data_IF_503794914471
#
_entry.id   IF_503794914471
#
_cell.length_a   1.000
_cell.length_b   1.000
_cell.length_c   1.000
_cell.angle_alpha   90.00
_cell.angle_beta   90.00
_cell.angle_gamma   90.00
#
_symmetry.space_group_name_H-M   'P 1'
#
loop_
_entity.id
_entity.type
_entity.pdbx_description
1 polymer ?
#
# COMPACT_ATOMS: atom_id res chain seq x y z
N UNK A 1 52.40 -9.97 -16.33
CA UNK A 1 51.45 -10.83 -15.05
C UNK A 1 50.46 -10.40 -15.50
N UNK A 2 49.48 -11.55 -15.41
CA UNK A 2 48.05 -11.37 -15.73
C UNK A 2 47.46 -11.46 -14.36
N UNK A 3 46.73 -10.93 -13.69
CA UNK A 3 45.87 -11.20 -12.48
C UNK A 3 44.96 -11.97 -12.41
N UNK A 4 45.44 -13.51 -11.63
CA UNK A 4 44.60 -14.66 -11.77
C UNK A 4 43.13 -14.16 -11.15
N UNK A 5 42.21 -14.10 -11.77
CA UNK A 5 40.68 -14.17 -11.70
C UNK A 5 40.60 -14.76 -10.40
N UNK A 6 40.48 -14.93 -9.07
CA UNK A 6 40.10 -15.99 -8.04
C UNK A 6 38.88 -16.44 -8.07
N UNK A 7 38.80 -17.74 -8.11
CA UNK A 7 37.62 -18.37 -8.72
C UNK A 7 36.55 -18.34 -7.77
N UNK A 8 35.43 -17.77 -7.85
CA UNK A 8 34.82 -17.34 -6.40
C UNK A 8 34.14 -18.54 -6.05
N UNK A 9 34.10 -18.71 -4.78
CA UNK A 9 33.62 -19.81 -4.25
C UNK A 9 32.01 -20.62 -4.65
N UNK A 10 31.90 -21.69 -4.75
CA UNK A 10 30.39 -22.42 -4.79
C UNK A 10 29.41 -22.42 -4.08
N UNK A 11 28.94 -20.77 -3.89
CA UNK A 11 27.58 -20.25 -3.54
C UNK A 11 26.28 -21.30 -3.19
N UNK A 12 26.18 -21.71 -1.86
CA UNK A 12 25.30 -21.96 -1.89
C UNK A 12 23.49 -21.61 -1.23
N UNK A 13 22.94 -21.19 -2.12
CA UNK A 13 22.01 -20.43 -0.99
C UNK A 13 20.90 -21.51 -0.31
N UNK A 14 20.54 -20.85 1.00
CA UNK A 14 19.16 -21.84 1.67
C UNK A 14 17.94 -21.36 0.86
N UNK A 15 16.97 -22.38 0.94
CA UNK A 15 15.10 -21.74 0.58
C UNK A 15 14.85 -21.59 1.87
N UNK A 16 14.22 -20.87 1.94
CA UNK A 16 13.36 -19.80 3.26
C UNK A 16 11.96 -19.98 2.86
N UNK A 17 11.04 -20.35 3.81
CA UNK A 17 9.71 -20.61 3.35
C UNK A 17 8.75 -19.97 4.49
N UNK A 18 7.52 -19.46 4.85
CA UNK A 18 7.26 -18.60 5.41
C UNK A 18 6.77 -17.23 5.83
N UNK A 19 6.47 -16.68 6.52
CA UNK A 19 6.88 -15.17 6.64
C UNK A 19 7.68 -15.15 7.70
N UNK A 20 7.56 -13.44 7.70
CA UNK A 20 8.63 -12.90 9.53
C UNK A 20 7.82 -12.42 10.40
N UNK A 21 6.59 -13.10 10.49
CA UNK A 21 5.35 -12.68 11.65
C UNK A 21 5.52 -13.52 12.69
N UNK A 22 5.36 -12.87 13.89
CA UNK A 22 5.44 -11.31 14.86
C UNK A 22 6.88 -11.02 14.68
N UNK A 23 7.36 -9.91 14.39
CA UNK A 23 8.37 -9.44 14.61
C UNK A 23 8.66 -8.84 16.41
N UNK A 24 9.59 -9.18 17.14
CA UNK A 24 10.08 -8.81 18.03
C UNK A 24 11.75 -7.74 18.16
N UNK A 25 11.79 -6.67 18.72
CA UNK A 25 13.12 -6.63 18.69
C UNK A 25 13.39 -6.39 20.13
N UNK A 26 13.21 -7.28 21.04
CA UNK A 26 13.16 -7.76 22.55
C UNK A 26 12.23 -8.74 22.94
N UNK A 27 12.68 -9.46 23.97
CA UNK A 27 12.18 -10.65 24.75
C UNK A 27 10.03 -10.22 25.36
N UNK A 28 10.41 -9.09 25.58
CA UNK A 28 8.71 -8.61 25.62
C UNK A 28 8.47 -6.96 25.03
N UNK A 29 9.16 -7.69 23.56
CA UNK A 29 8.76 -5.92 22.75
C UNK A 29 8.03 -6.91 21.23
N UNK A 30 7.10 -7.31 21.59
CA UNK A 30 6.57 -8.28 20.18
C UNK A 30 5.31 -6.79 19.61
N UNK A 31 6.11 -6.82 18.12
CA UNK A 31 5.14 -5.60 17.57
C UNK A 31 3.81 -5.88 17.13
N UNK A 32 2.86 -6.16 17.47
CA UNK A 32 1.81 -7.22 17.11
C UNK A 32 0.48 -5.73 17.81
N UNK A 33 0.53 -4.92 18.43
CA UNK A 33 -0.42 -3.66 18.61
C UNK A 33 -0.14 -2.80 17.53
N UNK A 34 0.21 -2.89 16.29
CA UNK A 34 -0.22 -2.38 15.30
C UNK A 34 -1.13 -2.61 14.50
N UNK A 35 -1.40 -4.10 14.85
CA UNK A 35 -2.66 -4.76 13.98
C UNK A 35 -3.81 -4.59 14.47
N UNK A 36 -3.84 -3.61 15.32
CA UNK A 36 -5.13 -3.03 15.93
C UNK A 36 -5.06 -1.63 15.82
N UNK A 37 -3.66 -0.91 16.41
CA UNK A 37 -4.12 0.39 16.42
C UNK A 37 -4.69 0.98 15.45
N UNK A 38 -5.47 2.34 15.61
CA UNK A 38 -6.09 2.97 14.89
C UNK A 38 -6.77 2.05 13.60
N UNK A 39 -8.14 1.20 14.77
CA UNK A 39 -9.32 0.47 13.97
C UNK A 39 -10.26 0.99 12.59
N UNK A 40 -10.42 2.19 13.44
CA UNK A 40 -11.55 3.26 12.26
C UNK A 40 -10.70 3.93 11.33
N UNK A 41 -9.36 3.76 11.54
CA UNK A 41 -8.32 4.28 9.72
C UNK A 41 -8.02 3.67 9.12
N UNK A 42 -7.64 2.05 9.73
CA UNK A 42 -8.14 0.80 8.95
C UNK A 42 -8.77 0.18 8.53
N UNK A 43 -9.94 0.79 8.91
CA UNK A 43 -11.46 0.85 8.06
C UNK A 43 -11.64 1.72 7.32
N UNK A 44 -11.32 2.67 7.24
CA UNK A 44 -11.74 3.81 6.12
C UNK A 44 -10.95 3.59 4.73
N UNK A 45 -9.59 2.88 5.40
CA UNK A 45 -8.75 2.56 4.03
C UNK A 45 -9.06 1.41 3.15
N UNK A 46 -9.57 0.73 4.29
CA UNK A 46 -10.48 -0.57 3.31
C UNK A 46 -11.57 0.15 2.41
N UNK A 47 -12.08 0.45 2.88
CA UNK A 47 -13.51 1.36 2.30
C UNK A 47 -13.39 2.37 0.99
N UNK A 48 -11.89 2.98 1.48
CA UNK A 48 -11.49 3.42 -0.11
C UNK A 48 -10.61 3.00 -0.84
N UNK A 49 -9.96 2.01 -0.20
CA UNK A 49 -9.42 0.53 -1.44
C UNK A 49 -10.77 0.50 -2.25
N UNK A 50 -12.31 0.04 -2.32
CA UNK A 50 -12.78 -0.30 -2.46
C UNK A 50 -13.60 0.27 -3.45
N UNK A 51 -13.90 1.18 -2.75
CA UNK A 51 -14.82 2.62 -3.88
C UNK A 51 -13.64 2.97 -4.88
N UNK A 52 -12.39 2.75 -4.99
CA UNK A 52 -11.74 3.70 -5.85
C UNK A 52 -11.48 2.18 -6.70
N UNK A 53 -11.35 1.26 -6.51
CA UNK A 53 -11.31 0.00 -7.44
C UNK A 53 -12.60 -0.12 -8.08
N UNK A 54 -13.90 0.24 -8.17
CA UNK A 54 -15.02 0.33 -8.18
C UNK A 54 -15.33 1.55 -9.03
N UNK A 55 -14.38 2.83 -8.77
CA UNK A 55 -14.79 3.73 -9.83
C UNK A 55 -13.62 3.54 -11.06
N UNK A 56 -12.53 2.64 -10.76
CA UNK A 56 -11.91 2.12 -11.82
C UNK A 56 -12.29 1.20 -12.84
N UNK A 57 -13.41 0.02 -12.28
CA UNK A 57 -14.11 -0.85 -13.25
C UNK A 57 -15.10 -0.25 -13.49
N UNK A 58 -15.77 0.76 -13.27
CA UNK A 58 -16.79 1.64 -14.19
C UNK A 58 -16.47 2.35 -14.97
N UNK A 59 -15.15 3.07 -14.90
CA UNK A 59 -14.61 3.54 -15.99
C UNK A 59 -13.92 3.13 -17.54
N UNK A 60 -13.45 1.68 -16.94
CA UNK A 60 -13.26 0.40 -17.72
C UNK A 60 -14.28 -0.36 -18.72
N UNK A 61 -15.58 -0.44 -18.01
CA UNK A 61 -16.95 -0.28 -18.74
C UNK A 61 -16.97 0.60 -19.33
N UNK A 62 -17.29 1.72 -19.29
CA UNK A 62 -17.68 2.89 -19.71
C UNK A 62 -16.95 3.25 -20.91
N UNK A 63 -15.43 2.63 -21.18
CA UNK A 63 -15.24 2.70 -22.22
C UNK A 63 -15.02 1.88 -23.46
N UNK A 64 -15.55 0.65 -22.99
CA UNK A 64 -15.57 -0.70 -23.54
C UNK A 64 -16.96 -0.28 -23.90
N UNK A 65 -17.88 0.28 -23.04
CA UNK A 65 -19.27 0.37 -23.77
C UNK A 65 -19.64 1.34 -25.33
N UNK A 66 -18.59 2.52 -25.31
CA UNK A 66 -18.63 3.30 -25.93
C UNK A 66 -17.25 3.53 -26.73
N UNK A 67 -17.44 2.08 -27.36
CA UNK A 67 -16.45 2.27 -28.55
C UNK A 67 -15.03 2.93 -28.46
N UNK A 68 -14.27 3.05 -27.03
CA UNK A 68 -13.02 3.17 -26.75
C UNK A 68 -13.16 4.89 -26.44
N UNK A 69 -14.21 5.52 -26.07
CA UNK A 69 -14.28 6.95 -25.77
C UNK A 69 -13.85 6.87 -24.18
N UNK A 70 -12.72 7.91 -24.41
CA UNK A 70 -11.64 7.81 -23.35
C UNK A 70 -12.54 8.39 -21.89
N UNK A 71 -12.42 8.46 -20.75
CA UNK A 71 -13.17 8.27 -19.58
C UNK A 71 -13.25 10.41 -19.61
N UNK A 72 -14.43 11.05 -19.25
CA UNK A 72 -14.03 12.27 -19.15
C UNK A 72 -12.85 12.94 -18.39
N UNK A 73 -12.25 14.03 -18.52
CA UNK A 73 -11.17 14.78 -17.59
C UNK A 73 -11.74 14.32 -16.04
N UNK A 74 -12.78 14.79 -15.75
CA UNK A 74 -13.22 14.82 -14.29
C UNK A 74 -13.33 13.26 -13.82
N UNK A 75 -13.24 12.26 -14.72
CA UNK A 75 -13.15 10.48 -14.05
C UNK A 75 -11.76 10.20 -13.91
N UNK A 76 -10.92 10.51 -14.84
CA UNK A 76 -9.64 9.96 -14.46
C UNK A 76 -8.82 11.19 -13.81
N UNK A 77 -9.15 12.25 -13.75
CA UNK A 77 -8.97 13.10 -12.23
C UNK A 77 -9.19 12.16 -10.71
N UNK A 78 -10.65 11.70 -10.44
CA UNK A 78 -11.30 11.03 -9.71
C UNK A 78 -10.14 9.88 -9.38
N UNK A 79 -9.96 9.16 -10.56
CA UNK A 79 -9.20 7.86 -10.66
C UNK A 79 -7.69 8.51 -9.75
N UNK A 80 -7.03 9.33 -10.55
CA UNK A 80 -5.59 9.38 -9.82
C UNK A 80 -5.71 9.83 -8.52
N UNK A 81 -6.95 10.88 -8.40
CA UNK A 81 -6.95 11.18 -6.74
C UNK A 81 -7.04 10.26 -5.57
N UNK A 82 -8.07 8.88 -6.10
CA UNK A 82 -8.49 7.78 -5.42
C UNK A 82 -7.21 7.15 -5.18
N UNK A 83 -6.11 6.87 -5.95
CA UNK A 83 -5.33 5.99 -6.16
C UNK A 83 -3.93 6.25 -5.00
N UNK A 84 -4.02 8.04 -5.80
CA UNK A 84 -2.55 8.48 -4.47
C UNK A 84 -2.78 8.52 -3.34
N UNK A 85 -4.27 9.03 -3.00
CA UNK A 85 -4.54 8.77 -1.52
C UNK A 85 -4.51 7.30 -0.98
N UNK A 86 -4.68 6.35 -1.43
CA UNK A 86 -4.97 4.73 -0.98
C UNK A 86 -3.40 4.10 -0.68
N UNK A 87 -2.73 4.59 -2.04
CA UNK A 87 -1.16 4.37 -2.03
C UNK A 87 -0.56 5.19 -0.96
N UNK A 88 -0.99 6.33 -0.44
CA UNK A 88 -0.20 6.91 0.36
C UNK A 88 -0.15 6.37 1.75
N UNK A 89 -1.97 5.60 1.94
CA UNK A 89 -2.40 5.42 3.23
C UNK A 89 -1.59 4.08 3.24
N UNK A 90 -1.46 3.40 2.51
CA UNK A 90 -0.03 2.35 2.77
C UNK A 90 0.79 2.29 3.42
N UNK A 91 1.72 3.16 3.28
CA UNK A 91 2.87 3.88 4.14
C UNK A 91 2.62 2.85 5.28
N UNK A 92 4.01 2.10 5.94
CA UNK A 92 4.53 1.73 6.69
C UNK A 92 3.92 2.25 8.47
N UNK A 93 3.77 3.87 8.36
CA UNK A 93 3.50 4.78 9.57
C UNK A 93 2.45 5.47 9.41
N UNK A 94 0.87 4.88 8.43
CA UNK A 94 -0.10 5.24 8.03
C UNK A 94 -1.16 3.80 8.10
N UNK A 95 -1.86 2.74 7.62
CA UNK A 95 -2.38 1.68 7.49
C UNK A 95 -1.88 1.16 8.68
N UNK A 96 -0.88 1.39 9.80
CA UNK A 96 -0.11 0.31 10.95
C UNK A 96 -0.89 1.49 11.75
N UNK A 97 -0.98 2.47 12.23
CA UNK A 97 -1.31 3.78 12.91
C UNK A 97 -0.40 4.02 14.10
N UNK A 98 0.81 3.76 13.31
CA UNK A 98 2.22 4.35 14.06
C UNK A 98 2.62 5.83 13.50
N UNK A 99 1.81 6.26 13.19
CA UNK A 99 2.33 7.90 13.07
C UNK A 99 1.75 8.75 14.55
N UNK A 100 2.16 10.22 14.64
CA UNK A 100 1.51 10.84 15.08
C UNK A 100 -0.08 11.36 14.85
N UNK A 101 -0.37 12.01 15.79
CA UNK A 101 -2.03 12.31 15.77
C UNK A 101 -2.57 13.12 14.32
N UNK A 102 -1.81 14.29 14.26
CA UNK A 102 -2.27 15.05 13.44
C UNK A 102 -1.57 14.50 12.18
N UNK A 103 -0.50 13.93 11.73
CA UNK A 103 -0.21 12.75 10.63
C UNK A 103 -1.69 11.76 10.42
N UNK A 104 -1.89 11.28 11.18
CA UNK A 104 -3.33 10.24 10.90
C UNK A 104 -4.50 11.24 11.05
N UNK A 105 -4.46 12.28 11.40
CA UNK A 105 -5.98 13.21 11.14
C UNK A 105 -5.53 13.27 9.42
N UNK A 106 -4.16 14.24 8.85
CA UNK A 106 -4.22 14.31 7.45
C UNK A 106 -4.29 13.28 6.79
N UNK A 107 -3.98 11.98 6.98
CA UNK A 107 -4.11 10.57 6.24
C UNK A 107 -5.60 10.36 5.90
N UNK A 108 -6.23 10.64 7.39
CA UNK A 108 -7.81 10.96 7.58
C UNK A 108 -8.55 11.41 6.60
N UNK A 109 -8.00 12.53 6.60
CA UNK A 109 -8.47 14.29 5.68
C UNK A 109 -8.55 13.59 4.12
N UNK A 110 -6.94 13.18 3.83
CA UNK A 110 -6.38 12.89 2.34
C UNK A 110 -7.63 11.85 1.83
N UNK A 111 -8.02 10.64 2.40
CA UNK A 111 -9.08 10.07 1.92
C UNK A 111 -10.18 10.16 1.86
N UNK A 112 -10.64 11.13 2.92
CA UNK A 112 -12.46 11.71 2.80
C UNK A 112 -12.19 12.72 1.35
N UNK A 113 -11.14 13.58 0.99
CA UNK A 113 -11.31 14.09 -0.07
C UNK A 113 -10.58 13.39 -1.51
N UNK A 114 -10.62 12.27 -1.12
CA UNK A 114 -9.95 11.30 -2.42
C UNK A 114 -11.45 10.62 -3.54
#
# INVERSE_FOLDING_TARGET
>A
EAAAVTAQPRLRWPVVSGDALPYADGPSAVWSGFFTSRTSFKRQVREASALCRALQSAAALSILSYSGAMPPRRASEAIAACREAVALAQHHDAVTGTARQHVSDDYSLRLANA
#
